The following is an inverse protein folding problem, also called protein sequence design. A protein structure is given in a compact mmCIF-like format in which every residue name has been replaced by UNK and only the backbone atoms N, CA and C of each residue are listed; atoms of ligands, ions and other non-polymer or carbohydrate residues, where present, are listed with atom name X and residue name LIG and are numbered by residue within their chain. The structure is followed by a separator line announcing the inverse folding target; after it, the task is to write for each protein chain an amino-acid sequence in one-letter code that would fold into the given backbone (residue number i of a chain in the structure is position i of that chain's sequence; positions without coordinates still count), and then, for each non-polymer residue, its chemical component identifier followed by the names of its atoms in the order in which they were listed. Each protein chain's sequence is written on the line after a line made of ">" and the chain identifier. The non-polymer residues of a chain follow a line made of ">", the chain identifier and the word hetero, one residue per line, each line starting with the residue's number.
data_IF_242154725008
#
_entry.id   IF_242154725008
#
_cell.length_a   1.000
_cell.length_b   1.000
_cell.length_c   1.000
_cell.angle_alpha   90.00
_cell.angle_beta   90.00
_cell.angle_gamma   90.00
#
_symmetry.space_group_name_H-M   'P 1'
#
loop_
_entity.id
_entity.type
_entity.pdbx_description
1 polymer ?
#
# COMPACT_ATOMS: atom_id res chain seq x y z
N UNK A 1 50.63 -25.43 -7.34
CA UNK A 1 49.10 -26.74 -6.93
C UNK A 1 47.91 -25.80 -5.87
N UNK A 2 47.09 -25.64 -7.05
CA UNK A 2 46.05 -25.11 -6.00
C UNK A 2 45.01 -25.97 -5.48
N UNK A 3 44.68 -25.68 -3.93
CA UNK A 3 43.64 -27.20 -3.91
C UNK A 3 42.40 -25.94 -3.49
N UNK A 4 41.34 -26.87 -3.60
CA UNK A 4 40.30 -26.09 -2.89
C UNK A 4 39.83 -25.82 -1.48
N UNK A 5 39.42 -24.78 -1.32
CA UNK A 5 39.27 -24.85 0.20
C UNK A 5 37.79 -24.28 0.55
N UNK A 6 37.14 -24.47 1.62
CA UNK A 6 36.01 -24.19 1.75
C UNK A 6 36.02 -22.50 2.76
N UNK A 7 35.31 -21.81 1.99
CA UNK A 7 35.23 -20.30 2.81
C UNK A 7 34.12 -19.39 2.59
N UNK A 8 33.02 -20.27 2.26
CA UNK A 8 31.85 -19.24 1.74
C UNK A 8 31.12 -19.05 3.17
N UNK A 9 30.71 -20.00 3.55
CA UNK A 9 29.65 -20.28 4.94
C UNK A 9 30.42 -18.87 5.80
N UNK A 10 31.47 -18.56 5.92
CA UNK A 10 32.54 -17.89 6.68
C UNK A 10 32.37 -16.80 6.44
N UNK A 11 32.69 -16.46 4.87
CA UNK A 11 32.49 -14.99 4.52
C UNK A 11 30.99 -14.59 4.55
N UNK A 12 30.00 -15.52 4.59
CA UNK A 12 28.50 -15.26 4.30
C UNK A 12 28.27 -14.53 5.66
N UNK A 13 28.53 -15.68 6.87
CA UNK A 13 28.40 -14.96 8.16
C UNK A 13 29.03 -13.41 8.68
N UNK A 14 30.16 -13.40 8.25
CA UNK A 14 31.08 -12.13 8.31
C UNK A 14 30.35 -11.06 7.15
N UNK A 15 29.61 -11.29 6.00
CA UNK A 15 28.40 -10.12 5.45
C UNK A 15 27.73 -9.86 6.01
N UNK A 16 26.89 -11.17 6.93
CA UNK A 16 25.54 -10.52 7.55
C UNK A 16 25.70 -10.16 8.58
N UNK A 17 26.77 -10.39 9.26
CA UNK A 17 27.41 -9.10 10.79
C UNK A 17 27.55 -8.01 10.21
N UNK A 18 28.02 -7.81 8.78
CA UNK A 18 28.62 -6.48 8.46
C UNK A 18 27.57 -5.54 8.80
N UNK A 19 26.41 -6.48 8.28
CA UNK A 19 25.08 -6.16 7.15
C UNK A 19 24.12 -5.43 8.50
N UNK A 20 24.31 -5.93 9.41
CA UNK A 20 23.51 -5.54 10.90
C UNK A 20 24.61 -3.92 11.89
N UNK A 21 25.33 -4.61 11.58
CA UNK A 21 26.83 -3.00 11.88
C UNK A 21 26.10 -2.15 11.30
N UNK A 22 26.22 -2.31 9.82
CA UNK A 22 25.78 -1.16 8.78
C UNK A 22 24.36 -0.87 9.25
N UNK A 23 23.17 -1.83 9.46
CA UNK A 23 21.89 -1.18 9.86
C UNK A 23 21.70 -0.66 11.06
N UNK A 24 22.57 -1.02 12.16
CA UNK A 24 22.47 -0.36 13.53
C UNK A 24 22.79 1.04 13.10
N UNK A 25 24.30 1.49 12.32
CA UNK A 25 24.74 2.61 12.13
C UNK A 25 25.49 3.28 13.59
N UNK A 26 25.56 4.09 13.38
CA UNK A 26 26.16 5.23 14.83
C UNK A 26 25.63 4.64 15.97
N UNK A 27 25.97 4.25 17.56
CA UNK A 27 25.39 3.67 18.27
C UNK A 27 25.23 5.23 18.91
N UNK A 28 25.28 6.43 18.88
CA UNK A 28 25.40 7.59 19.90
C UNK A 28 23.89 8.12 19.43
N UNK A 29 23.86 7.93 18.11
CA UNK A 29 22.15 7.68 17.74
C UNK A 29 20.83 6.58 18.33
N UNK A 30 20.28 7.59 18.88
CA UNK A 30 19.07 6.09 19.15
C UNK A 30 18.67 5.43 17.66
N UNK A 31 18.38 3.49 18.58
CA UNK A 31 18.17 3.14 17.22
C UNK A 31 16.64 3.02 17.40
N UNK A 32 16.44 2.96 15.74
CA UNK A 32 14.81 3.09 15.02
C UNK A 32 13.91 1.86 15.84
N UNK A 33 13.13 2.65 16.44
CA UNK A 33 11.88 1.56 17.05
C UNK A 33 10.99 1.69 16.17
N UNK A 34 10.11 0.03 15.93
CA UNK A 34 8.92 -0.08 14.94
C UNK A 34 7.98 1.21 15.36
N UNK A 35 7.55 1.47 16.47
CA UNK A 35 6.53 2.50 16.62
C UNK A 35 6.58 3.77 15.56
N UNK A 36 7.90 4.02 15.86
CA UNK A 36 8.65 5.07 14.81
C UNK A 36 8.33 5.07 13.57
N UNK A 37 8.43 3.82 12.98
CA UNK A 37 8.60 3.82 11.36
C UNK A 37 6.94 3.25 11.36
N UNK A 38 6.05 2.64 11.87
CA UNK A 38 4.80 2.37 11.77
C UNK A 38 4.14 3.84 11.84
N UNK A 39 4.30 5.14 12.68
CA UNK A 39 3.51 6.00 13.11
C UNK A 39 3.90 7.23 11.99
N UNK A 40 5.14 7.19 11.83
CA UNK A 40 5.94 8.48 11.06
C UNK A 40 6.09 8.02 9.49
N UNK A 41 6.43 6.85 9.55
CA UNK A 41 6.93 6.15 8.14
C UNK A 41 5.20 5.49 7.18
N UNK A 42 4.09 5.67 7.27
CA UNK A 42 2.86 4.99 7.66
C UNK A 42 2.59 5.20 5.77
N UNK A 43 3.23 5.87 5.01
CA UNK A 43 3.12 5.65 3.51
C UNK A 43 4.03 4.37 2.82
N UNK A 44 5.10 4.26 3.37
CA UNK A 44 5.84 3.42 3.33
C UNK A 44 5.86 1.42 3.85
N UNK A 45 4.84 2.13 5.14
CA UNK A 45 4.30 0.56 5.79
C UNK A 45 3.27 -0.28 4.78
N UNK A 46 1.77 1.32 4.12
CA UNK A 46 1.35 0.51 3.41
C UNK A 46 2.13 0.20 2.21
N UNK A 47 2.77 0.58 1.91
CA UNK A 47 2.88 -0.27 0.28
C UNK A 47 3.83 -1.86 0.42
N UNK A 48 4.49 -1.59 1.76
CA UNK A 48 5.28 -2.87 2.35
C UNK A 48 3.54 -4.05 2.41
N UNK A 49 2.83 -3.66 3.08
CA UNK A 49 1.72 -4.21 3.26
C UNK A 49 0.70 -4.63 2.35
N UNK A 50 0.71 -4.05 1.20
CA UNK A 50 -0.04 -4.10 -0.15
C UNK A 50 0.77 -5.03 -1.24
N UNK A 51 1.95 -4.97 -1.28
CA UNK A 51 2.89 -5.61 -2.06
C UNK A 51 3.21 -6.79 -1.80
N UNK A 52 3.15 -6.97 -0.69
CA UNK A 52 3.47 -7.95 0.96
C UNK A 52 2.70 -8.74 0.78
N UNK A 53 1.15 -8.13 0.64
CA UNK A 53 -0.36 -9.50 1.19
C UNK A 53 -0.25 -9.69 2.13
N UNK A 54 0.30 -9.02 3.10
CA UNK A 54 -0.05 -9.40 4.66
C UNK A 54 -0.41 -7.42 4.83
N UNK A 55 -1.20 -7.60 5.79
CA UNK A 55 -2.04 -6.36 6.52
C UNK A 55 -1.90 -6.48 8.18
N UNK A 56 -0.30 -6.06 8.49
CA UNK A 56 0.21 -5.71 9.45
C UNK A 56 1.19 -4.79 9.72
N UNK A 57 0.91 -3.57 10.54
CA UNK A 57 1.54 -2.85 10.70
C UNK A 57 2.80 -2.68 11.40
N UNK A 58 2.59 -3.41 12.13
CA UNK A 58 4.32 -3.97 12.68
C UNK A 58 4.75 -5.19 12.25
N UNK A 59 4.91 -5.84 11.63
CA UNK A 59 5.65 -6.96 10.70
C UNK A 59 6.07 -6.01 9.87
N UNK A 60 5.25 -4.84 9.31
CA UNK A 60 4.83 -4.45 8.14
C UNK A 60 6.95 -3.23 8.23
N UNK A 61 6.28 -2.57 9.69
CA UNK A 61 7.66 -1.99 10.41
C UNK A 61 9.05 -2.25 10.41
N UNK A 62 8.83 -3.96 11.03
CA UNK A 62 9.56 -4.74 11.66
C UNK A 62 10.58 -4.86 9.79
N UNK A 63 10.15 -5.34 8.73
CA UNK A 63 10.47 -5.53 7.75
C UNK A 63 11.37 -4.59 7.29
N UNK A 64 10.28 -3.46 7.24
CA UNK A 64 11.30 -1.80 6.44
C UNK A 64 12.74 -1.90 7.16
N UNK A 65 12.68 -2.12 8.84
CA UNK A 65 13.37 -1.97 9.63
C UNK A 65 14.84 -3.12 9.51
N UNK A 66 14.32 -4.09 9.07
CA UNK A 66 15.30 -4.73 9.03
C UNK A 66 16.03 -4.91 7.44
N UNK A 67 15.30 -4.33 6.52
CA UNK A 67 15.83 -3.87 5.06
C UNK A 67 16.49 -2.31 5.21
N UNK A 68 16.42 -2.07 6.18
CA UNK A 68 17.22 -0.42 5.98
C UNK A 68 16.52 -0.06 5.33
N UNK A 69 15.21 0.26 5.18
CA UNK A 69 14.10 1.26 4.49
C UNK A 69 14.22 0.55 2.85
N UNK A 70 15.04 -0.36 2.31
CA UNK A 70 14.46 -1.02 1.33
C UNK A 70 13.46 -1.86 1.47
N UNK A 71 12.31 -0.85 0.50
CA UNK A 71 10.70 -1.45 0.11
C UNK A 71 10.66 -2.70 -0.34
N UNK A 72 11.61 -2.89 -1.87
CA UNK A 72 11.43 -4.36 -1.97
C UNK A 72 11.94 -5.58 -1.44
N UNK A 73 13.20 -5.37 -0.49
CA UNK A 73 13.59 -6.58 0.29
C UNK A 73 12.56 -6.55 1.55
N UNK A 74 12.10 -5.07 1.76
CA UNK A 74 10.81 -5.34 3.16
C UNK A 74 9.66 -6.27 2.42
N UNK A 75 9.09 -5.83 1.29
CA UNK A 75 7.94 -6.60 0.57
C UNK A 75 8.35 -7.89 0.29
N UNK A 76 9.51 -8.09 -0.04
CA UNK A 76 10.05 -9.87 -0.41
C UNK A 76 9.69 -10.77 1.34
N UNK A 77 10.65 -10.09 2.51
CA UNK A 77 10.43 -10.51 3.70
C UNK A 77 9.11 -10.36 3.83
N UNK A 78 8.16 -9.42 3.73
CA UNK A 78 7.02 -9.65 4.49
C UNK A 78 6.33 -11.62 3.55
N UNK A 79 6.52 -11.55 1.92
CA UNK A 79 5.93 -12.56 1.14
C UNK A 79 6.22 -13.66 1.61
N UNK A 80 7.98 -13.56 2.06
CA UNK A 80 8.32 -15.15 2.82
C UNK A 80 7.62 -15.20 3.71
N UNK A 81 7.46 -14.24 5.00
CA UNK A 81 7.24 -14.49 6.27
C UNK A 81 5.56 -14.88 6.01
N UNK A 82 4.91 -14.60 5.62
CA UNK A 82 3.28 -14.79 5.30
C UNK A 82 3.23 -16.38 4.79
N UNK A 83 4.42 -16.97 4.00
CA UNK A 83 3.98 -18.10 3.77
C UNK A 83 4.22 -19.43 4.94
N UNK A 84 4.75 -18.84 5.73
CA UNK A 84 4.87 -20.13 7.46
C UNK A 84 3.89 -19.46 8.34
N UNK A 85 3.24 -18.86 7.72
CA UNK A 85 1.36 -18.32 8.63
C UNK A 85 0.66 -19.69 8.54
N UNK A 86 -0.34 -20.41 9.02
CA UNK A 86 -1.32 -20.81 8.94
C UNK A 86 -2.29 -20.13 8.61
N UNK A 87 -3.34 -20.49 7.44
CA UNK A 87 -4.54 -19.77 6.92
C UNK A 87 -5.88 -20.28 7.84
N UNK A 88 -6.22 -19.84 8.66
CA UNK A 88 -7.77 -19.80 9.63
C UNK A 88 -8.78 -19.28 9.11
N UNK A 89 -8.78 -19.04 8.09
CA UNK A 89 -10.30 -18.68 7.10
C UNK A 89 -9.90 -17.63 6.32
N UNK A 90 -11.52 -17.43 5.79
CA UNK A 90 -11.38 -16.02 4.59
C UNK A 90 -12.20 -15.30 5.52
N UNK A 91 -12.43 -13.70 4.79
CA UNK A 91 -13.30 -12.79 5.62
C UNK A 91 -14.58 -12.91 5.00
N UNK A 92 -15.76 -11.96 5.55
CA UNK A 92 -16.83 -11.85 4.41
C UNK A 92 -16.25 -10.79 3.29
N UNK A 93 -17.12 -10.11 2.58
CA UNK A 93 -16.63 -9.21 1.20
C UNK A 93 -16.88 -8.06 2.33
N UNK A 94 -15.91 -7.17 1.95
CA UNK A 94 -16.25 -5.54 2.42
C UNK A 94 -16.85 -4.65 2.17
N UNK A 95 -17.79 -4.06 3.03
CA UNK A 95 -18.42 -3.21 2.24
C UNK A 95 -18.41 -1.92 2.43
N UNK A 96 -17.96 -1.25 1.38
CA UNK A 96 -16.67 -0.31 1.24
C UNK A 96 -18.02 1.39 1.32
N UNK A 97 -19.06 1.12 0.79
CA UNK A 97 -20.30 2.03 1.22
C UNK A 97 -20.65 2.22 3.09
N UNK A 98 -20.22 1.29 3.72
CA UNK A 98 -19.94 1.75 5.24
C UNK A 98 -18.75 2.29 5.75
N UNK A 99 -17.75 2.24 4.96
CA UNK A 99 -16.80 3.12 4.85
C UNK A 99 -16.57 3.90 6.30
N UNK A 100 -15.80 4.47 6.99
CA UNK A 100 -15.71 5.79 7.93
C UNK A 100 -14.74 6.53 7.17
N UNK A 101 -14.98 6.97 6.09
CA UNK A 101 -13.94 7.81 5.23
C UNK A 101 -13.18 8.91 5.81
N UNK A 102 -11.86 8.67 5.60
CA UNK A 102 -11.11 9.78 6.22
C UNK A 102 -10.95 10.84 5.31
N UNK A 103 -10.76 10.07 3.60
CA UNK A 103 -10.88 11.04 2.35
C UNK A 103 -11.81 10.41 1.69
N UNK A 104 -12.85 11.08 0.86
CA UNK A 104 -13.82 11.14 -0.03
C UNK A 104 -13.43 12.31 -1.00
N UNK A 105 -13.16 11.87 -2.40
CA UNK A 105 -12.63 13.06 -3.13
C UNK A 105 -13.79 12.42 -4.84
N UNK A 106 -14.39 13.12 -5.33
CA UNK A 106 -14.50 12.63 -6.72
C UNK A 106 -14.33 14.02 -8.28
N UNK A 107 -13.96 13.93 -9.31
CA UNK A 107 -13.23 14.56 -10.67
C UNK A 107 -14.63 14.63 -11.40
N UNK A 108 -15.79 13.54 -10.82
CA UNK A 108 -16.63 13.99 -11.84
C UNK A 108 -18.12 14.74 -11.51
N UNK A 109 -17.65 14.77 -10.36
CA UNK A 109 -19.19 16.09 -9.81
C UNK A 109 -18.48 17.39 -8.82
N UNK A 110 -18.66 18.05 -9.17
CA UNK A 110 -18.10 19.48 -8.20
C UNK A 110 -18.81 19.31 -6.97
N UNK A 111 -19.87 19.12 -6.66
CA UNK A 111 -20.37 18.73 -5.39
C UNK A 111 -21.67 17.85 -5.25
N UNK A 112 -20.93 16.98 -4.45
CA UNK A 112 -21.83 15.42 -4.15
C UNK A 112 -22.25 15.50 -2.76
N UNK A 113 -23.72 14.24 -2.53
CA UNK A 113 -23.74 14.19 -1.47
C UNK A 113 -22.56 13.64 -0.28
N UNK A 114 -23.04 14.21 1.15
CA UNK A 114 -21.82 14.15 1.91
C UNK A 114 -20.28 14.53 1.58
N UNK A 115 -20.50 15.84 0.79
CA UNK A 115 -19.19 16.57 0.35
C UNK A 115 -18.19 16.21 -0.13
N UNK A 116 -17.20 17.29 -0.08
CA UNK A 116 -15.58 16.69 -1.06
C UNK A 116 -15.24 16.85 0.02
N UNK A 117 -14.34 15.62 0.84
CA UNK A 117 -13.41 15.05 2.26
C UNK A 117 -11.99 15.27 1.67
N UNK A 118 -11.22 16.11 1.62
CA UNK A 118 -9.46 16.23 1.21
C UNK A 118 -8.73 15.04 2.64
N UNK A 119 -9.09 15.25 3.24
CA UNK A 119 -8.39 14.33 4.47
C UNK A 119 -6.92 14.79 4.37
N UNK A 120 -6.10 14.21 5.08
CA UNK A 120 -4.20 14.16 5.21
C UNK A 120 -4.30 13.77 3.66
N UNK A 121 -3.53 14.79 3.22
CA UNK A 121 -2.52 14.78 1.69
C UNK A 121 -1.75 15.34 1.65
N UNK A 122 -1.11 15.32 0.40
CA UNK A 122 -0.07 15.73 -0.56
C UNK A 122 -0.72 16.90 -1.49
N UNK A 123 -1.52 16.63 -1.85
CA UNK A 123 -2.08 17.58 -2.78
C UNK A 123 -2.04 19.04 -2.54
N UNK A 124 -2.22 19.70 -3.88
CA UNK A 124 -2.26 20.95 -3.34
C UNK A 124 -0.42 21.57 -2.86
N UNK A 125 0.26 21.15 -1.69
CA UNK A 125 1.69 21.15 -1.17
C UNK A 125 2.10 21.86 -1.97
N UNK A 126 3.08 22.90 -1.53
CA UNK A 126 4.28 23.23 -2.80
C UNK A 126 5.16 22.16 -2.50
N UNK A 127 6.31 21.98 -2.81
CA UNK A 127 6.86 20.26 -3.08
C UNK A 127 8.37 21.36 -2.43
N UNK A 128 8.55 21.36 -1.73
CA UNK A 128 9.68 22.27 -0.78
C UNK A 128 10.39 21.57 0.41
N UNK A 129 11.68 21.22 0.59
CA UNK A 129 12.06 20.63 1.38
C UNK A 129 11.66 21.85 3.10
N UNK A 130 11.07 20.87 3.59
CA UNK A 130 10.88 21.95 4.83
C UNK A 130 12.13 21.79 5.87
N UNK A 131 12.89 22.70 5.76
CA UNK A 131 13.83 22.35 6.73
C UNK A 131 13.38 22.92 8.45
N UNK A 132 12.14 22.86 8.86
CA UNK A 132 12.48 23.11 10.40
C UNK A 132 11.89 21.44 10.97
N UNK A 133 11.65 20.79 9.84
CA UNK A 133 11.29 19.20 10.24
C UNK A 133 13.14 18.53 10.69
N UNK A 134 13.95 19.66 10.46
CA UNK A 134 15.34 19.36 11.00
C UNK A 134 15.70 19.29 12.63
N UNK A 135 14.95 20.45 13.02
CA UNK A 135 14.37 20.61 14.62
C UNK A 135 13.33 20.00 15.02
N UNK A 136 13.07 20.66 16.63
CA UNK A 136 12.22 19.53 17.14
C UNK A 136 10.71 20.64 16.72
N UNK A 137 9.58 20.15 16.16
CA UNK A 137 9.34 20.64 15.15
C UNK A 137 7.64 20.35 16.43
N UNK A 138 6.94 21.84 17.38
CA UNK A 138 5.45 21.58 17.73
C UNK A 138 4.34 21.38 16.83
N UNK A 139 3.49 20.45 16.91
CA UNK A 139 2.30 20.18 16.21
C UNK A 139 1.42 21.26 16.66
N UNK A 140 0.52 21.76 15.92
CA UNK A 140 -0.03 22.27 16.47
C UNK A 140 -1.45 21.71 15.90
N UNK A 141 -2.23 21.03 17.18
CA UNK A 141 -3.73 20.28 16.63
C UNK A 141 -4.17 20.66 15.63
N UNK A 142 -4.36 19.93 14.50
CA UNK A 142 -5.58 20.39 13.45
C UNK A 142 -6.76 21.14 13.92
N UNK A 143 -7.09 21.75 13.78
CA UNK A 143 -9.02 22.48 14.15
C UNK A 143 -9.64 21.20 13.98
N UNK A 144 -9.95 20.23 14.23
CA UNK A 144 -11.74 19.56 14.15
C UNK A 144 -12.31 20.87 13.39
N UNK A 145 -12.72 20.62 11.68
CA UNK A 145 -13.66 20.99 11.64
C UNK A 145 -15.18 20.57 11.91
N UNK A 146 -16.46 20.89 12.21
CA UNK A 146 -17.48 20.34 12.49
C UNK A 146 -17.68 19.14 11.31
N UNK A 147 -17.36 18.01 11.79
CA UNK A 147 -17.78 16.58 11.13
C UNK A 147 -19.46 16.99 11.02
N UNK A 148 -19.77 17.34 9.74
CA UNK A 148 -21.46 17.76 9.88
C UNK A 148 -21.96 16.08 9.96
N UNK A 149 -22.23 15.74 11.27
CA UNK A 149 -22.66 14.47 11.84
C UNK A 149 -23.52 14.12 10.60
N UNK A 150 -23.86 12.61 10.24
CA UNK A 150 -24.43 11.68 9.55
C UNK A 150 -25.61 12.99 8.04
N UNK A 151 -24.22 12.51 7.27
CA UNK A 151 -24.86 12.98 5.57
C UNK A 151 -23.81 10.99 5.30
N UNK A 152 -24.95 10.78 4.65
CA UNK A 152 -24.55 9.69 4.03
C UNK A 152 -23.77 9.99 2.69
N UNK A 153 -22.81 8.92 2.58
CA UNK A 153 -21.53 9.14 1.57
C UNK A 153 -21.74 7.41 0.57
N UNK A 154 -22.68 8.01 -0.06
CA UNK A 154 -22.94 7.17 -1.31
C UNK A 154 -21.78 7.05 -2.25
N UNK A 155 -21.97 5.46 -2.68
CA UNK A 155 -20.61 5.80 -4.04
C UNK A 155 -20.93 6.75 -5.22
N UNK A 156 -20.16 7.62 -5.92
CA UNK A 156 -20.47 7.86 -7.04
C UNK A 156 -20.94 7.89 -8.03
N UNK A 157 -20.57 6.72 -8.20
CA UNK A 157 -20.77 5.45 -9.14
C UNK A 157 -22.33 5.11 -9.19
N UNK A 158 -22.55 5.25 -7.90
CA UNK A 158 -24.89 4.77 -7.73
C UNK A 158 -25.30 5.68 -8.67
N UNK A 159 -25.34 7.12 -8.69
CA UNK A 159 -26.18 7.97 -8.91
C UNK A 159 -25.78 7.91 -10.66
N UNK A 160 -24.46 7.41 -11.42
CA UNK A 160 -24.50 6.82 -12.61
C UNK A 160 -25.15 5.81 -13.21
N UNK A 161 -25.13 4.92 -12.45
CA UNK A 161 -26.27 3.46 -12.14
C UNK A 161 -27.48 3.74 -12.12
N UNK A 162 -27.73 4.42 -11.37
CA UNK A 162 -29.23 5.02 -11.78
C UNK A 162 -29.74 5.77 -12.72
N UNK A 163 -28.96 6.25 -13.26
CA UNK A 163 -29.42 6.59 -14.62
C UNK A 163 -29.02 6.00 -15.87
N UNK A 164 -28.48 4.58 -15.85
CA UNK A 164 -28.25 3.77 -16.41
C UNK A 164 -26.97 4.06 -17.44
N UNK A 165 -26.15 5.05 -16.64
CA UNK A 165 -24.87 5.23 -17.52
C UNK A 165 -23.91 4.58 -17.52
N UNK A 166 -23.73 4.24 -15.98
CA UNK A 166 -22.92 2.84 -16.14
C UNK A 166 -23.25 1.50 -16.07
N UNK A 167 -22.31 0.47 -16.86
CA UNK A 167 -22.78 -1.02 -16.29
C UNK A 167 -22.68 -1.52 -14.93
N UNK A 168 -23.92 -1.41 -13.94
CA UNK A 168 -23.56 -2.33 -13.25
C UNK A 168 -22.67 -3.94 -12.78
N UNK A 169 -22.09 -4.18 -11.50
CA UNK A 169 -21.24 -4.96 -11.40
C UNK A 169 -21.79 -5.88 -10.75
N UNK A 170 -21.91 -7.42 -11.28
CA UNK A 170 -23.03 -8.47 -10.90
C UNK A 170 -22.49 -9.11 -9.77
N UNK A 171 -23.43 -8.98 -8.43
CA UNK A 171 -23.62 -9.64 -7.06
C UNK A 171 -23.10 -10.96 -7.37
N UNK A 172 -21.78 -11.85 -6.86
CA UNK A 172 -21.64 -13.15 -6.67
C UNK A 172 -21.05 -13.60 -5.33
N UNK A 173 -21.77 -14.82 -4.90
CA UNK A 173 -21.56 -15.24 -3.56
C UNK A 173 -20.19 -16.46 -4.51
N UNK A 174 -19.90 -16.46 -5.10
CA UNK A 174 -19.40 -17.58 -5.74
C UNK A 174 -17.77 -17.30 -5.46
N UNK A 175 -17.26 -18.39 -4.88
CA UNK A 175 -15.55 -18.22 -3.73
C UNK A 175 -14.41 -18.20 -5.13
N UNK A 176 -14.08 -17.11 -4.99
CA UNK A 176 -12.89 -16.18 -6.26
C UNK A 176 -11.77 -17.57 -6.43
N UNK A 177 -10.84 -17.31 -7.41
CA UNK A 177 -9.95 -18.03 -7.88
C UNK A 177 -8.88 -17.32 -7.06
N UNK A 178 -7.84 -18.08 -6.52
CA UNK A 178 -6.29 -17.79 -5.66
C UNK A 178 -5.42 -18.01 -6.08
N UNK A 179 -4.97 -17.37 -6.88
CA UNK A 179 -3.32 -17.02 -7.34
C UNK A 179 -2.16 -17.76 -6.46
N UNK A 180 -2.65 -17.54 -4.97
CA UNK A 180 -1.49 -17.99 -4.00
C UNK A 180 -1.61 -19.50 -3.71
N UNK A 181 -2.42 -19.93 -4.39
CA UNK A 181 -2.96 -21.56 -4.44
C UNK A 181 -2.41 -21.89 -5.74
N UNK A 182 -3.06 -21.82 -6.72
CA UNK A 182 -3.02 -22.26 -7.78
C UNK A 182 -2.05 -21.08 -8.74
N UNK A 183 -1.38 -21.83 -9.68
CA UNK A 183 -0.72 -21.08 -10.59
C UNK A 183 -1.42 -20.13 -11.78
N UNK A 184 -1.10 -19.05 -11.97
CA UNK A 184 -1.70 -18.61 -12.88
C UNK A 184 -1.90 -18.60 -14.28
N UNK A 185 -2.89 -18.63 -15.05
CA UNK A 185 -2.83 -19.17 -16.28
C UNK A 185 -3.50 -18.10 -17.17
N UNK A 186 -3.24 -17.82 -18.57
CA UNK A 186 -4.01 -16.69 -19.10
C UNK A 186 -4.70 -17.64 -20.49
N UNK A 187 -6.09 -17.08 -20.66
CA UNK A 187 -6.49 -15.52 -20.41
C UNK A 187 -7.31 -15.99 -18.69
N UNK A 188 -6.48 -15.36 -17.80
CA UNK A 188 -7.20 -14.87 -16.28
C UNK A 188 -8.48 -14.18 -16.09
N UNK A 189 -9.35 -14.49 -15.37
CA UNK A 189 -10.34 -13.94 -14.65
C UNK A 189 -10.18 -12.95 -14.23
N UNK A 190 -11.42 -11.96 -13.98
CA UNK A 190 -11.15 -10.59 -13.14
C UNK A 190 -10.47 -10.62 -11.92
N UNK A 191 -10.76 -11.46 -11.49
CA UNK A 191 -10.74 -12.09 -9.88
C UNK A 191 -9.03 -12.50 -9.19
N UNK A 192 -8.46 -12.81 -10.84
CA UNK A 192 -7.34 -13.28 -10.53
C UNK A 192 -6.42 -12.35 -11.00
N UNK A 193 -7.05 -11.31 -12.01
CA UNK A 193 -6.46 -9.59 -12.15
C UNK A 193 -5.96 -8.77 -11.25
N UNK A 194 -7.46 -8.62 -10.45
CA UNK A 194 -7.55 -7.61 -9.64
C UNK A 194 -5.97 -8.11 -8.25
N UNK A 195 -6.55 -9.34 -8.08
CA UNK A 195 -5.57 -10.03 -6.97
C UNK A 195 -3.67 -9.93 -7.45
N UNK A 196 -3.59 -9.89 -8.58
CA UNK A 196 -2.51 -9.83 -8.94
C UNK A 196 -1.76 -8.36 -9.38
N UNK A 197 -2.80 -7.58 -9.41
CA UNK A 197 -2.47 -6.12 -9.29
C UNK A 197 -2.56 -5.49 -8.15
N UNK A 198 -3.32 -6.05 -7.08
CA UNK A 198 -2.83 -5.52 -5.86
C UNK A 198 -1.61 -5.91 -5.18
N UNK A 199 -0.77 -6.78 -5.39
CA UNK A 199 0.52 -7.66 -5.35
C UNK A 199 1.45 -6.90 -6.17
N UNK A 200 1.21 -6.50 -7.06
CA UNK A 200 2.20 -5.86 -8.39
C UNK A 200 2.98 -4.50 -8.18
N UNK A 201 3.97 -3.92 -8.35
CA UNK A 201 4.98 -3.13 -7.73
C UNK A 201 4.29 -1.79 -8.30
N UNK A 202 4.17 -1.06 -7.57
CA UNK A 202 3.62 0.62 -7.51
C UNK A 202 4.06 1.27 -9.03
N UNK A 203 5.60 0.97 -9.15
CA UNK A 203 6.00 1.91 -9.93
C UNK A 203 5.87 0.98 -11.81
N UNK A 204 5.65 0.31 -11.84
CA UNK A 204 5.58 -1.02 -13.00
C UNK A 204 4.38 -0.32 -13.22
N UNK A 205 3.15 -0.92 -12.38
CA UNK A 205 1.71 -0.27 -12.53
C UNK A 205 1.50 1.02 -13.25
N UNK A 206 2.05 2.16 -12.35
CA UNK A 206 1.90 3.37 -12.67
C UNK A 206 2.39 3.93 -14.22
N UNK A 207 3.65 2.85 -14.14
CA UNK A 207 4.23 3.30 -15.72
C UNK A 207 2.99 2.84 -17.03
N UNK A 208 2.64 1.67 -16.52
CA UNK A 208 1.62 1.20 -17.58
C UNK A 208 0.54 1.95 -17.59
N UNK A 209 0.00 2.28 -16.22
CA UNK A 209 -0.92 3.61 -15.91
C UNK A 209 -0.94 4.48 -16.99
N UNK A 210 0.13 4.95 -16.55
CA UNK A 210 0.68 6.50 -17.46
C UNK A 210 0.59 6.02 -18.98
N UNK A 211 1.09 5.04 -19.29
CA UNK A 211 1.32 4.70 -20.71
C UNK A 211 -0.29 4.75 -22.06
N UNK A 212 -1.48 4.04 -20.89
CA UNK A 212 -2.79 4.26 -21.40
C UNK A 212 -3.46 5.48 -21.53
N UNK A 213 -2.97 6.55 -20.68
CA UNK A 213 -3.00 8.14 -20.36
C UNK A 213 -2.74 8.73 -21.87
N UNK A 214 -1.35 8.39 -21.90
CA UNK A 214 -0.64 8.72 -23.17
C UNK A 214 -0.68 8.34 -24.40
N UNK A 215 -2.04 7.30 -24.46
CA UNK A 215 -2.47 7.13 -25.74
C UNK A 215 -2.55 5.32 -25.87
N UNK A 216 -1.36 4.24 -25.30
CA UNK A 216 -1.50 3.11 -25.40
C UNK A 216 -2.35 2.52 -25.06
N UNK A 217 -3.55 1.78 -25.94
CA UNK A 217 -4.86 1.23 -25.00
C UNK A 217 -5.55 2.41 -24.09
N UNK A 218 -5.91 3.81 -24.97
CA UNK A 218 -6.74 5.15 -24.63
C UNK A 218 -7.74 4.07 -24.01
N UNK A 219 -8.56 4.74 -22.93
CA UNK A 219 -9.35 4.08 -21.65
C UNK A 219 -10.51 5.39 -21.68
N UNK A 220 -10.07 6.45 -21.64
CA UNK A 220 -10.72 7.24 -21.33
C UNK A 220 -11.08 7.96 -19.33
N UNK A 221 -10.07 7.65 -19.05
CA UNK A 221 -10.37 6.94 -17.11
C UNK A 221 -10.66 8.51 -16.93
N UNK A 222 -11.59 8.51 -15.82
CA UNK A 222 -11.76 9.69 -14.64
C UNK A 222 -11.93 8.88 -12.88
N UNK A 223 -11.20 9.48 -12.24
CA UNK A 223 -11.80 9.49 -10.82
C UNK A 223 -13.11 9.58 -10.67
N UNK A 224 -14.10 8.58 -10.03
CA UNK A 224 -15.05 8.29 -9.92
C UNK A 224 -15.43 8.84 -9.02
#
# INVERSE_FOLDING_TARGET
>A
MYVAVKGGEAAIDNAHGWLAEMRRGDTDIAELDIAQIRNQLALAVDRVMAEGSLFDADLAALAIKQSRGDLIEAIFLIRAYRTTLPRFGASQPIKTAEMACMRRISATFKDVPGGQVLGPTFDYTHRLLDFKLAAESEITEAGLGAAEADETKPHITSFLNDENLIQPEPESDETPPDLTREPLELPASRALRLQALSRGDEGFLLGMGYSTQRGYGRNHAFVG
#
